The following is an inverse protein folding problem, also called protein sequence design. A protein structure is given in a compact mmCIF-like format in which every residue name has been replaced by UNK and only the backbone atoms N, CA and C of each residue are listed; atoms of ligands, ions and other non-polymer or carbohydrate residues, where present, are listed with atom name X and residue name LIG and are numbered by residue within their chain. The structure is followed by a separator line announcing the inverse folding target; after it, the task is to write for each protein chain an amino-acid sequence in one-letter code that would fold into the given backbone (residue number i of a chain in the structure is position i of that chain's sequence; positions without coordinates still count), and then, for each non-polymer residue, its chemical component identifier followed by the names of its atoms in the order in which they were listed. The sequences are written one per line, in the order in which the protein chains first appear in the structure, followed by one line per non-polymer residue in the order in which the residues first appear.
data_IF_732872443830
#
_entry.id   IF_732872443830
#
_cell.length_a   1.000
_cell.length_b   1.000
_cell.length_c   1.000
_cell.angle_alpha   90.00
_cell.angle_beta   90.00
_cell.angle_gamma   90.00
#
_symmetry.space_group_name_H-M   'P 1'
#
loop_
_entity.id
_entity.type
_entity.pdbx_description
1 polymer ?
#
# COMPACT_ATOMS: atom_id res chain seq x y z
N UNK A 1 -46.57 36.28 -29.19
CA UNK A 1 -46.36 34.72 -28.31
C UNK A 1 -44.92 34.81 -28.37
N UNK A 2 -44.33 34.61 -27.66
CA UNK A 2 -42.96 33.95 -27.28
C UNK A 2 -42.77 33.21 -26.98
N UNK A 3 -42.25 31.92 -27.18
CA UNK A 3 -41.75 30.66 -26.52
C UNK A 3 -40.49 30.70 -26.15
N UNK A 4 -40.43 30.57 -24.83
CA UNK A 4 -38.64 30.33 -24.43
C UNK A 4 -38.36 28.95 -24.03
N UNK A 5 -37.32 28.56 -24.88
CA UNK A 5 -36.68 27.37 -24.57
C UNK A 5 -35.85 27.40 -23.71
N UNK A 6 -36.23 27.08 -22.19
CA UNK A 6 -35.01 26.63 -21.51
C UNK A 6 -34.23 25.58 -21.89
N UNK A 7 -33.03 25.63 -21.97
CA UNK A 7 -31.82 24.65 -22.23
C UNK A 7 -31.50 24.08 -20.78
N UNK A 8 -32.06 22.95 -20.51
CA UNK A 8 -31.49 22.25 -19.15
C UNK A 8 -30.16 21.82 -19.67
N UNK A 9 -29.24 22.76 -18.96
CA UNK A 9 -27.57 21.76 -18.97
C UNK A 9 -27.67 20.73 -17.75
N UNK A 10 -27.35 19.56 -18.97
CA UNK A 10 -26.77 18.30 -17.86
C UNK A 10 -25.35 18.49 -17.65
N UNK A 11 -25.39 19.16 -16.13
CA UNK A 11 -23.78 18.73 -15.80
C UNK A 11 -23.48 17.22 -15.39
N UNK A 12 -22.51 16.64 -16.15
CA UNK A 12 -22.03 15.09 -15.92
C UNK A 12 -21.24 15.51 -14.75
N UNK A 13 -21.42 15.10 -13.55
CA UNK A 13 -20.46 15.17 -12.77
C UNK A 13 -19.02 14.01 -12.96
N UNK A 14 -18.05 14.51 -13.54
CA UNK A 14 -17.13 13.45 -13.92
C UNK A 14 -17.05 13.37 -12.35
N UNK A 15 -16.83 12.05 -11.32
CA UNK A 15 -16.31 11.70 -10.11
C UNK A 15 -15.24 11.56 -10.63
N UNK A 16 -14.07 12.24 -10.07
CA UNK A 16 -12.60 11.92 -9.78
C UNK A 16 -12.35 10.03 -9.53
N UNK A 17 -12.27 9.46 -10.39
CA UNK A 17 -11.76 8.18 -9.75
C UNK A 17 -10.94 8.02 -8.76
N UNK A 18 -11.52 7.59 -7.63
CA UNK A 18 -11.06 7.80 -5.98
C UNK A 18 -10.03 6.13 -6.22
N UNK A 19 -8.26 6.87 -6.21
CA UNK A 19 -7.32 5.82 -6.16
C UNK A 19 -7.79 5.58 -4.88
N UNK A 20 -7.86 4.49 -4.59
CA UNK A 20 -7.51 3.90 -3.53
C UNK A 20 -6.61 4.09 -2.27
N UNK A 21 -7.16 4.47 -1.40
CA UNK A 21 -6.20 4.67 -0.54
C UNK A 21 -6.12 3.92 0.59
N UNK A 22 -5.27 3.33 1.43
CA UNK A 22 -5.64 2.32 2.74
C UNK A 22 -6.21 2.76 3.65
N UNK A 23 -7.45 1.88 4.19
CA UNK A 23 -8.26 2.60 5.75
C UNK A 23 -7.18 1.87 6.33
N UNK A 24 -8.05 2.25 7.48
CA UNK A 24 -7.44 1.87 8.92
C UNK A 24 -7.62 0.30 9.37
N UNK A 25 -9.00 -0.41 8.26
CA UNK A 25 -8.34 -2.10 8.61
C UNK A 25 -7.56 -2.55 7.60
N UNK A 26 -7.20 -2.10 5.99
CA UNK A 26 -6.26 -2.49 5.49
C UNK A 26 -5.00 -2.31 6.65
N UNK A 27 -4.44 -1.00 7.05
CA UNK A 27 -3.44 -1.18 7.79
C UNK A 27 -3.40 -1.88 9.19
N UNK A 28 -4.18 -2.29 9.88
CA UNK A 28 -4.85 -3.71 10.66
C UNK A 28 -4.50 -5.13 10.22
N UNK A 29 -4.88 -5.19 8.69
CA UNK A 29 -4.23 -6.26 7.96
C UNK A 29 -2.66 -6.63 7.67
N UNK A 30 -2.36 -5.51 7.43
CA UNK A 30 -1.46 -4.91 6.97
C UNK A 30 -0.52 -5.57 8.01
N UNK A 31 -0.50 -4.77 9.40
CA UNK A 31 0.27 -5.43 10.48
C UNK A 31 0.34 -6.71 10.54
N UNK A 32 -0.51 -7.51 10.61
CA UNK A 32 -0.83 -8.60 10.18
C UNK A 32 -0.19 -9.89 9.57
N UNK A 33 -0.58 -9.03 8.40
CA UNK A 33 0.07 -9.60 7.29
C UNK A 33 1.94 -9.45 7.12
N UNK A 34 2.47 -8.67 7.87
CA UNK A 34 3.83 -8.59 8.02
C UNK A 34 4.41 -9.33 8.95
N UNK A 35 3.68 -9.96 10.56
CA UNK A 35 4.18 -10.61 10.93
C UNK A 35 3.98 -12.74 10.87
N UNK A 36 3.36 -12.45 9.39
CA UNK A 36 3.57 -13.77 8.88
C UNK A 36 4.66 -13.91 8.19
N UNK A 37 5.35 -12.64 7.58
CA UNK A 37 6.66 -13.05 7.23
C UNK A 37 7.72 -14.11 7.35
N UNK A 38 8.18 -14.49 6.68
CA UNK A 38 9.14 -15.68 6.99
C UNK A 38 10.68 -14.73 6.29
N UNK A 39 11.94 -14.69 7.35
CA UNK A 39 11.70 -14.98 9.31
C UNK A 39 10.82 -13.66 9.37
N UNK A 40 9.74 -13.91 10.53
CA UNK A 40 8.92 -13.01 10.79
C UNK A 40 9.88 -11.84 11.86
N UNK A 41 9.70 -10.37 11.33
CA UNK A 41 9.97 -9.36 11.79
C UNK A 41 9.63 -9.21 13.31
N UNK A 42 9.94 -8.84 14.36
CA UNK A 42 10.07 -8.56 16.07
C UNK A 42 9.27 -7.28 15.97
N UNK A 43 9.07 -6.36 14.78
CA UNK A 43 8.25 -5.06 15.08
C UNK A 43 9.54 -4.48 14.10
N UNK A 44 9.37 -3.22 13.71
CA UNK A 44 9.99 -1.71 13.22
C UNK A 44 9.39 -1.00 12.67
N UNK A 45 10.06 0.01 11.58
CA UNK A 45 9.56 0.93 10.72
C UNK A 45 9.19 0.66 9.35
N UNK A 46 7.78 1.25 9.08
CA UNK A 46 7.27 0.97 7.49
C UNK A 46 7.40 2.28 7.19
N UNK A 47 7.94 2.18 6.03
CA UNK A 47 8.29 3.10 4.90
C UNK A 47 6.81 3.66 4.24
N UNK A 48 6.37 4.53 4.56
CA UNK A 48 4.88 5.26 3.79
C UNK A 48 5.37 6.21 2.70
N UNK A 49 5.52 5.44 1.30
CA UNK A 49 6.44 6.15 0.09
C UNK A 49 4.82 7.38 -0.50
N UNK A 50 5.33 8.61 -0.89
CA UNK A 50 5.16 9.40 -1.63
C UNK A 50 5.97 9.59 -2.60
N UNK A 51 4.79 10.25 -3.88
CA UNK A 51 5.27 11.03 -4.64
C UNK A 51 6.16 12.64 -4.76
N UNK A 52 7.33 12.71 -5.08
CA UNK A 52 7.81 14.10 -4.94
C UNK A 52 6.83 14.91 -5.78
N UNK A 53 6.76 16.08 -4.71
CA UNK A 53 6.32 17.43 -5.39
C UNK A 53 4.48 17.35 -5.86
N UNK A 54 4.18 15.69 -5.56
CA UNK A 54 2.82 15.76 -5.79
C UNK A 54 1.81 15.91 -3.98
N UNK A 55 1.45 17.16 -3.90
CA UNK A 55 0.93 16.95 -2.71
C UNK A 55 -0.68 16.44 -2.26
N UNK A 56 -0.93 15.86 -3.21
CA UNK A 56 -2.27 14.66 -2.74
C UNK A 56 -1.51 13.43 -2.49
N UNK A 57 -0.78 13.06 -3.07
CA UNK A 57 0.07 12.00 -2.77
C UNK A 57 1.05 12.15 -1.06
N UNK A 58 1.71 13.15 -0.92
CA UNK A 58 1.89 13.25 0.75
C UNK A 58 0.94 13.80 1.25
N UNK A 59 -0.47 14.14 1.14
CA UNK A 59 -1.70 14.34 2.32
C UNK A 59 -1.69 12.95 2.26
N UNK A 60 -2.16 12.30 1.23
CA UNK A 60 -2.17 10.57 1.29
C UNK A 60 -1.92 9.53 2.79
N UNK A 61 0.01 9.94 2.28
CA UNK A 61 1.16 9.67 3.15
C UNK A 61 0.69 10.02 4.68
N UNK A 62 0.46 11.14 4.66
CA UNK A 62 0.29 11.39 5.93
C UNK A 62 -1.03 10.76 6.64
N UNK A 63 -1.97 10.94 5.67
CA UNK A 63 -3.02 10.06 6.18
C UNK A 63 -2.78 8.90 6.55
N UNK A 64 -1.94 7.99 5.90
CA UNK A 64 -2.14 6.64 6.15
C UNK A 64 -0.79 6.49 7.44
N UNK A 65 0.02 7.41 7.53
CA UNK A 65 1.08 7.38 8.72
C UNK A 65 0.11 7.86 10.56
N UNK A 66 -0.97 8.70 9.93
CA UNK A 66 -1.88 9.01 11.26
C UNK A 66 -2.62 7.99 11.98
N UNK A 67 -2.75 7.29 10.98
CA UNK A 67 -3.68 6.01 11.01
C UNK A 67 -2.49 4.76 11.62
N UNK A 68 -1.29 5.18 11.07
CA UNK A 68 -0.55 3.98 12.71
C UNK A 68 -0.41 4.63 14.13
N UNK A 69 -1.05 5.52 13.95
CA UNK A 69 -1.47 6.19 15.66
C UNK A 69 0.54 6.02 16.13
N UNK A 70 0.55 5.51 18.03
CA UNK A 70 1.64 4.97 18.52
C UNK A 70 2.25 3.52 17.87
N UNK A 71 1.38 3.04 16.68
CA UNK A 71 1.81 1.68 16.20
C UNK A 71 0.54 0.33 15.91
N UNK A 72 0.96 -0.16 15.14
CA UNK A 72 -0.18 -1.16 15.03
C UNK A 72 0.56 -2.45 14.82
N UNK A 73 -0.22 -3.42 15.62
CA UNK A 73 0.40 -4.08 16.65
C UNK A 73 -0.33 -5.54 15.33
N UNK A 74 0.80 -6.49 15.04
CA UNK A 74 0.67 -7.75 14.58
C UNK A 74 1.23 -9.11 14.78
N UNK A 75 0.57 -9.69 15.71
CA UNK A 75 1.10 -10.93 16.26
C UNK A 75 1.52 -10.50 17.66
N UNK A 76 2.71 -10.67 18.27
CA UNK A 76 3.31 -10.09 18.95
C UNK A 76 4.45 -8.84 18.65
N UNK A 77 4.61 -8.46 17.43
CA UNK A 77 5.41 -7.50 16.69
C UNK A 77 4.60 -5.94 16.30
N UNK A 78 5.16 -5.20 16.88
CA UNK A 78 4.77 -3.27 16.30
C UNK A 78 5.30 -2.82 15.83
N UNK A 79 4.31 -2.22 14.68
CA UNK A 79 5.22 -1.04 13.70
C UNK A 79 4.38 -0.39 13.55
N UNK A 80 5.74 0.95 13.29
CA UNK A 80 5.11 2.38 13.41
C UNK A 80 5.84 3.04 11.97
N UNK A 81 5.24 3.76 11.75
CA UNK A 81 5.00 4.87 10.15
C UNK A 81 6.15 5.54 10.31
N UNK A 82 6.96 6.07 8.66
CA UNK A 82 7.87 7.17 8.61
C UNK A 82 7.17 7.47 7.01
N UNK A 83 6.93 8.43 7.31
CA UNK A 83 6.61 9.40 5.75
C UNK A 83 7.89 9.64 4.77
N UNK A 84 8.08 9.44 3.37
CA UNK A 84 9.42 9.54 2.93
C UNK A 84 9.37 9.59 1.68
N UNK A 85 9.76 10.56 1.19
CA UNK A 85 10.08 11.03 -0.61
C UNK A 85 10.32 9.33 -1.12
N UNK A 86 9.84 9.26 -2.28
CA UNK A 86 10.10 8.15 -3.25
C UNK A 86 11.39 8.22 -3.45
N UNK A 87 11.99 9.20 -4.12
CA UNK A 87 13.56 9.64 -4.48
C UNK A 87 14.50 9.77 -2.81
N UNK A 88 13.43 9.65 -1.87
CA UNK A 88 14.46 9.84 0.05
C UNK A 88 14.82 8.16 0.18
N UNK A 89 14.16 7.32 -0.57
CA UNK A 89 14.00 6.15 0.33
C UNK A 89 15.31 5.61 0.23
N UNK A 90 16.06 5.45 -0.58
CA UNK A 90 17.30 4.91 -0.76
C UNK A 90 17.43 3.37 -1.28
N UNK A 91 18.21 3.12 -0.21
CA UNK A 91 17.87 0.96 -0.51
C UNK A 91 16.98 0.60 0.31
N UNK A 92 16.34 1.17 1.47
CA UNK A 92 15.17 0.87 2.07
C UNK A 92 15.59 0.48 3.47
N UNK A 93 17.40 0.56 3.54
CA UNK A 93 17.88 -0.05 5.04
C UNK A 93 17.39 0.43 6.19
N UNK A 94 16.91 -1.02 7.42
CA UNK A 94 15.91 0.05 8.14
C UNK A 94 14.76 0.02 8.36
N UNK A 95 14.10 -0.39 7.28
CA UNK A 95 12.11 -0.81 7.17
C UNK A 95 12.15 -1.75 7.04
N UNK A 96 11.11 -2.79 7.76
CA UNK A 96 10.42 -3.77 7.49
C UNK A 96 9.42 -3.41 6.47
N UNK A 97 9.15 -3.07 6.08
CA UNK A 97 7.74 -2.94 4.86
C UNK A 97 7.88 -1.61 4.13
N UNK A 98 7.63 -1.58 2.83
CA UNK A 98 7.57 -0.49 2.05
C UNK A 98 5.97 -0.26 1.84
N UNK A 99 5.17 0.95 2.24
CA UNK A 99 3.57 1.19 1.80
C UNK A 99 3.33 2.35 0.79
N UNK A 100 2.77 1.81 -0.46
CA UNK A 100 2.64 3.11 -1.29
C UNK A 100 1.64 3.49 -1.15
N UNK A 101 1.27 5.50 -1.07
CA UNK A 101 0.40 6.27 -0.74
C UNK A 101 -0.15 6.54 -2.61
N UNK A 102 -0.81 6.93 -2.41
CA UNK A 102 -1.35 7.33 -4.03
C UNK A 102 -0.53 8.22 -4.91
N UNK A 103 0.09 7.66 -6.14
CA UNK A 103 0.88 8.23 -6.90
C UNK A 103 2.72 7.32 -6.51
N UNK A 104 2.69 7.21 -5.03
CA UNK A 104 3.88 6.66 -5.04
C UNK A 104 4.68 6.25 -6.13
N UNK A 105 6.32 5.92 -6.03
CA UNK A 105 6.97 5.66 -7.17
C UNK A 105 6.67 4.11 -6.64
N UNK A 106 6.26 3.06 -7.19
CA UNK A 106 6.75 1.49 -7.07
C UNK A 106 7.77 0.94 -7.33
N UNK A 107 8.76 1.27 -8.84
CA UNK A 107 10.04 1.14 -8.52
C UNK A 107 10.99 1.39 -7.59
N UNK A 108 10.82 2.57 -7.07
CA UNK A 108 11.71 2.93 -5.66
C UNK A 108 11.20 1.69 -4.95
N UNK A 109 10.11 1.49 -4.48
CA UNK A 109 9.40 0.98 -3.59
C UNK A 109 9.91 -1.19 -3.94
N UNK A 110 10.02 -0.98 -5.46
CA UNK A 110 10.45 -2.68 -5.75
C UNK A 110 12.08 -2.71 -5.89
N UNK A 111 12.85 -1.73 -5.95
CA UNK A 111 14.27 -2.01 -5.80
C UNK A 111 14.53 -1.97 -4.10
N UNK A 112 14.16 -0.97 -3.14
CA UNK A 112 13.96 -1.29 -1.83
C UNK A 112 13.40 -2.70 -1.47
N UNK A 113 12.65 -3.11 -1.91
CA UNK A 113 12.32 -4.55 -1.81
C UNK A 113 13.15 -5.60 -2.40
N UNK A 114 13.62 -4.93 -3.46
CA UNK A 114 14.88 -6.58 -3.68
C UNK A 114 16.20 -6.54 -2.83
N UNK A 115 16.48 -4.71 -2.37
CA UNK A 115 17.65 -5.20 -1.92
C UNK A 115 17.76 -5.32 0.15
N UNK A 116 16.70 -5.61 -0.22
CA UNK A 116 16.53 -5.64 1.42
C UNK A 116 15.39 -7.18 2.20
N UNK A 117 14.85 -7.50 0.73
CA UNK A 117 13.70 -8.69 1.45
C UNK A 117 12.18 -8.36 2.02
N UNK A 118 12.18 -6.83 1.83
CA UNK A 118 10.77 -6.24 2.60
C UNK A 118 10.04 -6.18 1.80
N UNK A 119 8.81 -6.38 2.39
CA UNK A 119 7.36 -6.79 1.47
C UNK A 119 7.05 -4.91 0.37
N UNK A 120 7.12 -5.13 -0.59
CA UNK A 120 6.02 -3.73 -0.87
C UNK A 120 4.39 -3.88 -1.06
N UNK A 121 3.75 -3.06 -0.68
CA UNK A 121 2.33 -3.16 0.12
C UNK A 121 1.77 -1.97 -0.43
N UNK A 122 0.33 -2.17 -1.09
CA UNK A 122 -0.30 -1.46 -2.02
C UNK A 122 -1.78 -1.15 -1.91
N UNK A 123 -2.70 -0.35 -1.69
CA UNK A 123 -4.03 -0.63 -2.03
C UNK A 123 -4.46 -1.01 -3.41
N UNK A 124 -3.86 -1.33 -4.77
CA UNK A 124 -3.85 -1.07 -6.09
C UNK A 124 -3.69 -2.51 -6.44
N UNK A 125 -4.90 -3.54 -6.09
CA UNK A 125 -4.88 -5.03 -7.16
C UNK A 125 -3.98 -4.76 -8.41
N UNK A 126 -4.45 -4.29 -8.95
CA UNK A 126 -3.55 -4.00 -10.26
C UNK A 126 -2.27 -3.74 -10.18
N UNK A 127 -1.26 -2.85 -9.27
CA UNK A 127 0.07 -2.93 -9.30
C UNK A 127 0.48 -4.18 -8.83
N UNK A 128 -0.55 -4.87 -8.31
CA UNK A 128 0.51 -6.42 -7.73
C UNK A 128 0.36 -7.28 -9.24
N UNK A 129 -0.83 -6.83 -10.16
CA UNK A 129 -0.98 -8.00 -11.26
C UNK A 129 -0.26 -7.52 -12.14
N UNK A 130 0.37 -6.38 -12.30
CA UNK A 130 1.82 -6.17 -12.90
C UNK A 130 2.82 -6.69 -12.81
N UNK A 131 3.46 -6.75 -11.12
CA UNK A 131 4.08 -7.04 -10.79
C UNK A 131 4.94 -5.68 -10.53
N UNK A 132 4.54 -4.37 -10.26
CA UNK A 132 4.76 -3.00 -9.68
C UNK A 132 5.01 -3.27 -7.92
N UNK A 133 4.01 -3.79 -7.28
CA UNK A 133 4.49 -4.13 -5.90
C UNK A 133 4.72 -5.74 -5.55
N UNK A 134 4.38 -6.16 -4.46
CA UNK A 134 3.53 -7.44 -3.74
C UNK A 134 3.09 -7.81 -3.11
N UNK A 135 2.71 -7.02 -2.60
CA UNK A 135 1.09 -6.80 -1.87
C UNK A 135 0.39 -5.91 -1.86
N UNK A 136 -1.11 -6.35 -2.38
CA UNK A 136 -2.12 -5.49 -2.24
C UNK A 136 -3.13 -5.84 -1.03
N UNK A 137 -3.62 -4.83 -0.03
CA UNK A 137 -4.75 -5.04 0.34
C UNK A 137 -5.52 -4.60 0.78
N UNK A 138 -7.32 -4.96 0.48
CA UNK A 138 -8.37 -4.50 0.68
C UNK A 138 -8.82 -4.94 1.61
N UNK A 139 -10.04 -4.42 2.37
CA UNK A 139 -10.45 -4.94 3.95
C UNK A 139 -12.32 -4.71 3.26
N UNK A 140 -12.55 -4.02 2.28
CA UNK A 140 -14.01 -3.64 2.05
C UNK A 140 -14.38 -3.79 0.54
N UNK A 141 -15.23 -4.56 0.10
CA UNK A 141 -16.50 -5.07 1.46
C UNK A 141 -16.16 -6.42 2.32
N UNK A 142 -14.97 -6.98 1.95
CA UNK A 142 -14.14 -7.99 2.58
C UNK A 142 -12.78 -7.85 2.40
N UNK A 143 -12.44 -8.73 3.13
CA UNK A 143 -10.33 -8.94 3.75
C UNK A 143 -10.16 -9.68 2.27
N UNK A 144 -9.64 -8.76 1.23
CA UNK A 144 -8.63 -9.60 0.24
C UNK A 144 -7.17 -8.69 -0.07
N UNK A 145 -6.18 -10.35 -0.03
CA UNK A 145 -4.76 -10.33 0.32
C UNK A 145 -4.87 -10.95 -1.09
N UNK A 146 -3.87 -10.43 -2.01
CA UNK A 146 -3.27 -10.15 -3.45
C UNK A 146 -1.77 -10.16 -3.31
N UNK A 147 -1.17 -11.58 -3.48
CA UNK A 147 0.13 -11.70 -3.57
C UNK A 147 0.49 -12.11 -4.99
N UNK A 148 1.41 -11.16 -5.48
CA UNK A 148 2.47 -11.63 -6.84
C UNK A 148 3.55 -12.64 -6.31
N UNK A 149 3.30 -13.75 -6.53
CA UNK A 149 4.07 -14.91 -6.15
C UNK A 149 5.45 -14.38 -7.20
N UNK A 150 5.49 -14.22 -8.38
CA UNK A 150 6.47 -13.57 -8.81
C UNK A 150 7.62 -12.37 -8.42
N UNK A 151 6.92 -11.40 -8.12
CA UNK A 151 7.11 -10.19 -7.41
C UNK A 151 7.61 -10.74 -6.29
N UNK A 152 7.58 -11.28 -5.27
CA UNK A 152 7.62 -11.93 -3.75
C UNK A 152 9.16 -12.59 -3.97
N UNK A 153 9.09 -13.96 -4.95
CA UNK A 153 10.10 -14.56 -5.26
C UNK A 153 11.24 -13.53 -6.04
N UNK A 154 11.11 -12.70 -6.90
CA UNK A 154 12.20 -11.45 -7.26
C UNK A 154 12.63 -10.78 -5.78
N UNK A 155 12.11 -10.69 -5.14
CA UNK A 155 12.45 -9.57 -3.75
C UNK A 155 13.03 -10.87 -2.91
N UNK A 156 13.03 -11.92 -3.09
CA UNK A 156 13.47 -12.42 -2.15
C UNK A 156 12.46 -12.46 -0.43
N UNK A 157 11.31 -11.79 -0.69
CA UNK A 157 10.64 -11.98 0.07
C UNK A 157 9.65 -13.56 0.67
N UNK A 158 9.70 -14.01 1.79
CA UNK A 158 9.09 -14.96 2.19
C UNK A 158 7.81 -14.86 2.98
N UNK A 159 6.79 -15.62 2.75
CA UNK A 159 5.43 -15.59 3.78
C UNK A 159 5.17 -17.30 4.23
N UNK A 160 4.82 -17.30 5.35
CA UNK A 160 4.62 -18.62 5.92
C UNK A 160 3.51 -19.34 5.78
N UNK A 161 3.65 -20.64 5.56
CA UNK A 161 2.43 -21.52 4.73
C UNK A 161 1.01 -20.81 5.71
N UNK A 162 0.82 -20.98 6.94
CA UNK A 162 -0.21 -20.32 7.16
C UNK A 162 -0.82 -19.42 6.86
N UNK A 163 -0.11 -17.93 6.51
CA UNK A 163 -0.56 -16.91 5.46
C UNK A 163 -1.02 -17.45 3.88
N UNK A 164 0.12 -17.75 3.43
CA UNK A 164 -0.56 -18.51 1.92
C UNK A 164 -1.89 -19.39 1.98
N UNK A 165 -2.42 -20.19 2.73
CA UNK A 165 -4.13 -20.82 2.88
C UNK A 165 -5.13 -19.42 3.19
N UNK A 166 -4.71 -18.11 3.11
CA UNK A 166 -5.26 -16.85 3.57
C UNK A 166 -5.07 -15.87 2.41
N UNK A 167 -4.58 -16.08 1.82
CA UNK A 167 -4.36 -14.75 0.42
C UNK A 167 -4.89 -15.34 -0.60
N UNK A 168 -4.90 -15.06 -1.95
CA UNK A 168 -5.15 -15.02 -3.41
C UNK A 168 -3.74 -14.82 -3.92
N UNK A 169 -2.99 -15.52 -4.16
CA UNK A 169 -1.59 -15.90 -4.90
C UNK A 169 -2.07 -15.85 -6.21
N UNK A 170 -0.81 -14.76 -7.01
CA UNK A 170 -1.01 -14.98 -8.90
C UNK A 170 0.52 -14.59 -8.96
#
# INVERSE_FOLDING_TARGET
MRVACLSGALMSWMQPGLCASLSQKDLQVTAKALAFLDPAPSGGVVAILYAKGDGASQADANAIAALFGDGLTGGSATFTAKVIDSGALGDGSGFVAVVLATNADAAAAMAASKAHHIPCITASAAAVQSGACIVAIQSDPKVDITVSHAAATSAGVGFSSAFRMLIHEI
#
